data_IF_780175890289
#
_entry.id   IF_780175890289
#
_cell.length_a   1.000
_cell.length_b   1.000
_cell.length_c   1.000
_cell.angle_alpha   90.00
_cell.angle_beta   90.00
_cell.angle_gamma   90.00
#
_symmetry.space_group_name_H-M   'P 1'
#
loop_
_entity.id
_entity.type
_entity.pdbx_description
1 polymer ?
#
# COMPACT_ATOMS: atom_id res chain seq x y z
N UNK A 1 -5.62 -20.54 -16.90
CA UNK A 1 -5.70 -19.61 -15.92
C UNK A 1 -4.35 -19.07 -15.43
N UNK A 2 -4.32 -18.33 -15.56
CA UNK A 2 -2.79 -17.49 -15.47
C UNK A 2 -3.10 -16.52 -13.98
N UNK A 3 -2.41 -17.72 -13.00
CA UNK A 3 -2.54 -17.13 -11.54
C UNK A 3 -1.85 -15.73 -11.58
N UNK A 4 -2.39 -14.77 -11.76
CA UNK A 4 -1.73 -13.50 -11.86
C UNK A 4 -1.78 -13.04 -9.82
N UNK A 5 -0.79 -13.11 -9.24
CA UNK A 5 -0.85 -12.45 -7.94
C UNK A 5 -0.57 -11.17 -7.76
N UNK A 6 -1.91 -10.55 -6.94
CA UNK A 6 -2.09 -9.06 -7.00
C UNK A 6 -1.37 -8.40 -5.91
N UNK A 7 -0.62 -7.95 -5.80
CA UNK A 7 0.57 -7.03 -4.63
C UNK A 7 -0.39 -5.84 -4.28
N UNK A 8 -0.55 -5.64 -2.44
CA UNK A 8 -1.38 -4.55 -2.29
C UNK A 8 -0.88 -4.49 -0.61
N UNK A 9 -0.29 -3.12 -0.31
CA UNK A 9 -0.66 -2.78 1.28
C UNK A 9 -1.50 -2.80 2.02
N UNK A 10 -1.67 -3.45 3.19
CA UNK A 10 -2.94 -3.30 4.38
C UNK A 10 -4.26 -3.42 3.61
N UNK A 11 -4.65 -4.70 2.88
CA UNK A 11 -5.40 -4.75 2.08
C UNK A 11 -6.97 -4.93 2.78
N UNK A 12 -6.79 -4.98 3.76
CA UNK A 12 -7.84 -5.13 4.65
C UNK A 12 -9.41 -4.42 4.25
N UNK A 13 -9.47 -3.18 4.53
CA UNK A 13 -10.40 -1.88 3.70
C UNK A 13 -10.73 -2.06 2.36
N UNK A 14 -9.48 -2.42 1.61
CA UNK A 14 -9.76 -2.55 0.06
C UNK A 14 -10.45 -3.84 -0.39
N UNK A 15 -10.45 -4.57 0.51
CA UNK A 15 -10.93 -6.01 -0.02
C UNK A 15 -12.63 -6.03 0.75
N UNK A 16 -12.60 -5.11 1.88
CA UNK A 16 -14.26 -5.59 2.37
C UNK A 16 -14.82 -4.08 0.76
N UNK A 17 -14.29 -3.05 0.83
CA UNK A 17 -15.07 -2.63 -0.20
C UNK A 17 -15.50 -2.18 -1.86
N UNK A 18 -14.60 -3.92 -1.88
CA UNK A 18 -14.35 -4.25 -3.20
C UNK A 18 -15.65 -5.18 -3.21
N UNK A 19 -15.76 -5.91 -1.94
CA UNK A 19 -17.05 -6.59 -1.98
C UNK A 19 -18.52 -6.12 -1.72
N UNK A 20 -18.38 -4.98 -0.79
CA UNK A 20 -19.37 -4.33 -0.71
C UNK A 20 -19.98 -3.46 -1.63
N UNK A 21 -19.18 -2.37 -2.49
CA UNK A 21 -19.55 -1.57 -2.96
C UNK A 21 -19.44 -2.18 -4.50
N UNK A 22 -18.57 -3.16 -4.86
CA UNK A 22 -18.75 -3.44 -6.36
C UNK A 22 -18.91 -4.96 -6.54
N UNK A 23 -19.26 -5.61 -5.54
CA UNK A 23 -19.83 -7.02 -5.67
C UNK A 23 -18.02 -8.17 -5.87
N UNK A 24 -16.80 -7.53 -5.80
CA UNK A 24 -15.51 -8.36 -6.33
C UNK A 24 -15.33 -8.81 -4.90
N UNK A 25 -14.94 -10.15 -5.05
CA UNK A 25 -14.35 -10.86 -3.99
C UNK A 25 -12.56 -10.72 -4.69
N UNK A 26 -11.78 -10.26 -3.46
CA UNK A 26 -10.19 -10.26 -3.51
C UNK A 26 -10.15 -11.63 -2.97
N UNK A 27 -9.39 -12.29 -4.33
CA UNK A 27 -8.84 -13.58 -4.12
C UNK A 27 -7.15 -13.55 -4.61
N UNK A 28 -6.14 -14.04 -3.97
CA UNK A 28 -4.65 -14.13 -4.31
C UNK A 28 -4.22 -12.74 -4.37
N UNK A 29 -4.33 -12.21 -3.25
CA UNK A 29 -3.50 -11.12 -2.90
C UNK A 29 -2.47 -11.20 -2.11
N UNK A 30 -1.56 -10.79 -2.23
CA UNK A 30 0.20 -10.68 -1.24
C UNK A 30 -0.33 -9.61 -0.47
N UNK A 31 -0.45 -9.41 0.41
CA UNK A 31 -0.42 -8.50 1.70
C UNK A 31 0.90 -8.17 1.87
N UNK A 32 1.83 -6.87 1.34
CA UNK A 32 3.35 -6.57 1.83
C UNK A 32 3.05 -6.24 3.13
N UNK A 33 2.30 -5.43 3.73
CA UNK A 33 2.17 -5.24 5.32
C UNK A 33 2.33 -6.64 6.26
N UNK A 34 1.78 -8.01 5.94
CA UNK A 34 1.77 -8.87 6.63
C UNK A 34 2.84 -9.76 5.82
N UNK A 35 3.64 -9.50 4.75
CA UNK A 35 4.34 -10.26 4.19
C UNK A 35 5.70 -9.77 5.42
N UNK A 36 6.21 -8.35 4.95
CA UNK A 36 6.90 -7.78 5.39
C UNK A 36 7.23 -8.31 7.27
N UNK A 37 6.17 -8.25 7.78
CA UNK A 37 5.81 -8.37 9.57
C UNK A 37 6.18 -9.71 9.73
N UNK A 38 6.22 -10.55 8.60
CA UNK A 38 6.25 -12.43 8.82
C UNK A 38 7.94 -12.57 9.02
N UNK A 39 8.45 -11.47 7.88
CA UNK A 39 10.44 -11.79 7.90
C UNK A 39 10.87 -11.21 8.73
N UNK A 40 9.95 -10.23 9.58
CA UNK A 40 10.75 -9.68 10.49
C UNK A 40 10.35 -10.70 11.76
N UNK A 41 9.53 -11.05 11.64
CA UNK A 41 9.39 -12.02 12.84
C UNK A 41 9.84 -13.27 12.86
N UNK A 42 10.34 -13.82 12.22
CA UNK A 42 11.64 -15.01 11.67
C UNK A 42 12.93 -14.09 11.93
N UNK A 43 13.40 -13.30 12.28
CA UNK A 43 14.38 -12.60 12.66
C UNK A 43 14.45 -11.77 13.85
N UNK A 44 12.85 -12.83 14.95
CA UNK A 44 13.42 -12.73 16.30
C UNK A 44 13.23 -11.63 17.08
N UNK A 45 11.96 -10.43 15.78
CA UNK A 45 11.12 -9.50 16.11
C UNK A 45 9.75 -10.18 16.95
N UNK A 46 9.14 -8.55 17.74
CA UNK A 46 8.29 -8.94 18.20
C UNK A 46 6.95 -8.72 16.91
N UNK A 47 5.77 -9.60 16.23
CA UNK A 47 5.06 -9.36 15.08
C UNK A 47 3.84 -8.10 15.49
N UNK A 48 3.86 -7.84 16.81
CA UNK A 48 2.97 -6.50 16.77
C UNK A 48 3.42 -5.54 17.19
N UNK A 49 4.65 -5.24 16.65
CA UNK A 49 5.17 -4.13 16.77
C UNK A 49 5.84 -3.96 15.62
N UNK A 50 5.60 -4.31 14.43
CA UNK A 50 6.10 -4.09 13.73
C UNK A 50 5.48 -3.86 11.99
N UNK A 51 4.11 -3.42 12.15
CA UNK A 51 2.92 -3.09 11.21
C UNK A 51 3.60 -1.94 10.75
N UNK A 52 4.52 -1.51 9.65
CA UNK A 52 4.72 -0.49 9.03
C UNK A 52 3.38 0.02 8.04
N UNK A 53 3.63 1.27 8.14
CA UNK A 53 2.88 2.34 6.97
C UNK A 53 3.58 1.72 5.73
N UNK A 54 2.96 2.27 4.71
CA UNK A 54 3.51 1.72 4.07
C UNK A 54 4.58 2.81 2.89
N UNK A 55 4.48 4.03 3.52
CA UNK A 55 6.20 5.50 3.45
C UNK A 55 6.92 4.86 4.40
N UNK A 56 7.03 4.23 5.44
CA UNK A 56 7.97 4.15 6.41
C UNK A 56 8.67 2.34 5.68
N UNK A 57 7.61 1.65 4.94
CA UNK A 57 8.46 0.77 4.41
C UNK A 57 8.93 0.94 3.21
N UNK A 58 8.56 2.09 2.85
CA UNK A 58 9.36 2.56 1.24
C UNK A 58 10.79 2.84 1.50
N UNK A 59 10.50 3.53 2.79
CA UNK A 59 12.07 4.57 3.42
C UNK A 59 12.66 3.53 3.66
N UNK A 60 12.09 2.31 4.54
CA UNK A 60 13.36 1.44 5.60
C UNK A 60 14.29 0.27 4.07
N UNK A 61 12.95 0.08 3.24
CA UNK A 61 13.53 -1.22 2.57
C UNK A 61 14.26 -0.49 0.87
N UNK A 62 13.60 0.75 0.35
CA UNK A 62 14.08 1.24 -0.58
C UNK A 62 15.13 2.53 -0.63
N UNK A 63 14.61 3.15 0.44
CA UNK A 63 15.28 3.94 1.17
C UNK A 63 14.82 5.43 -0.25
N UNK A 64 13.58 5.14 -0.10
CA UNK A 64 12.50 6.44 -0.66
C UNK A 64 11.59 6.79 0.26
N UNK A 65 12.43 8.29 0.40
CA UNK A 65 11.17 9.16 1.30
C UNK A 65 10.72 9.70 0.90
N UNK A 66 9.39 9.40 0.72
CA UNK A 66 7.73 10.23 0.18
C UNK A 66 7.86 11.54 0.91
N UNK A 67 8.41 12.18 -0.10
CA UNK A 67 7.75 13.40 0.53
C UNK A 67 6.23 13.60 0.50
N UNK A 68 5.44 13.84 0.90
CA UNK A 68 4.18 13.52 0.62
C UNK A 68 3.87 14.76 -0.22
N UNK A 69 2.52 14.29 -1.08
CA UNK A 69 1.81 15.56 -1.57
C UNK A 69 0.75 16.39 -0.88
N UNK A 70 1.87 16.71 0.35
CA UNK A 70 1.08 17.73 1.54
C UNK A 70 -0.05 18.53 1.43
N UNK A 71 -0.24 18.69 -0.44
CA UNK A 71 -2.18 19.00 -0.87
C UNK A 71 -2.87 18.14 -0.41
N UNK A 72 -2.77 17.26 -1.29
CA UNK A 72 -3.90 16.11 -1.23
C UNK A 72 -4.18 15.87 0.24
N UNK A 73 -2.78 15.55 0.60
CA UNK A 73 -3.07 14.99 1.92
C UNK A 73 -3.57 15.92 3.16
N UNK A 74 -3.36 17.65 3.11
CA UNK A 74 -4.35 18.38 3.63
C UNK A 74 -5.90 18.70 3.00
N UNK A 75 -6.09 18.32 2.30
CA UNK A 75 -7.22 18.18 1.44
C UNK A 75 -7.85 17.13 1.94
N UNK A 76 -7.56 15.95 1.55
CA UNK A 76 -8.34 14.93 2.46
C UNK A 76 -8.40 14.95 4.12
N UNK A 77 -7.56 16.30 4.56
CA UNK A 77 -7.96 16.58 6.27
C UNK A 77 -9.09 17.28 6.24
N UNK A 78 -9.19 18.10 5.57
CA UNK A 78 -9.78 19.06 5.58
C UNK A 78 -11.11 18.28 5.18
N UNK A 79 -11.56 17.69 3.72
CA UNK A 79 -13.12 17.48 3.19
C UNK A 79 -13.29 16.25 3.46
N UNK A 80 -12.39 15.31 3.86
CA UNK A 80 -12.32 13.94 3.81
C UNK A 80 -12.31 13.34 2.85
N UNK A 81 -12.42 12.36 2.50
CA UNK A 81 -13.43 11.22 1.75
C UNK A 81 -13.90 11.65 0.14
N UNK A 82 -14.62 12.94 -0.20
CA UNK A 82 -14.97 13.77 -0.97
C UNK A 82 -14.08 14.29 -1.90
N UNK A 83 -12.79 14.42 -1.31
CA UNK A 83 -11.34 14.73 -2.58
C UNK A 83 -11.49 13.90 -3.74
N UNK A 84 -11.90 13.08 -3.70
CA UNK A 84 -12.03 11.67 -4.64
C UNK A 84 -13.04 11.96 -5.21
N UNK A 85 -14.34 12.51 -5.24
CA UNK A 85 -15.39 12.91 -6.26
C UNK A 85 -15.13 13.82 -7.36
N UNK A 86 -13.98 14.91 -7.05
CA UNK A 86 -14.03 16.00 -7.69
C UNK A 86 -13.46 15.30 -9.30
N UNK A 87 -14.42 16.09 -10.44
CA UNK A 87 -13.90 15.94 -11.47
C UNK A 87 -13.99 17.48 -12.64
N UNK A 88 -12.76 17.63 -13.61
CA UNK A 88 -11.86 16.30 -13.52
C UNK A 88 -10.97 15.85 -12.58
N UNK A 89 -10.24 14.97 -12.07
CA UNK A 89 -9.19 14.72 -11.09
C UNK A 89 -7.62 15.70 -11.80
N UNK A 90 -7.02 16.59 -10.43
CA UNK A 90 -6.03 17.66 -10.87
C UNK A 90 -4.53 16.37 -10.49
N UNK A 91 -3.89 16.80 -11.61
CA UNK A 91 -2.46 16.19 -11.88
C UNK A 91 -1.95 16.01 -10.36
N UNK A 92 -1.94 16.18 -9.24
CA UNK A 92 -1.70 16.61 -7.97
C UNK A 92 -1.89 14.99 -7.36
N UNK A 93 -3.61 15.21 -7.63
CA UNK A 93 -4.25 13.65 -7.18
C UNK A 93 -4.15 12.35 -7.98
N UNK A 94 -3.48 12.38 -9.21
CA UNK A 94 -2.82 11.46 -9.64
C UNK A 94 -1.82 11.06 -9.28
N UNK A 95 -0.90 11.88 -9.23
CA UNK A 95 0.85 11.75 -8.32
C UNK A 95 0.42 11.14 -7.43
N UNK A 96 -0.66 11.69 -6.07
CA UNK A 96 -1.02 11.05 -5.26
C UNK A 96 -1.28 9.47 -5.53
N UNK A 97 -1.99 9.39 -6.15
CA UNK A 97 -2.27 7.74 -6.20
C UNK A 97 -1.44 6.44 -6.94
N UNK A 98 -0.50 7.25 -8.07
CA UNK A 98 0.50 6.79 -8.79
C UNK A 98 1.25 6.61 -7.36
N UNK A 99 1.54 7.15 -6.65
CA UNK A 99 2.72 6.81 -5.59
C UNK A 99 2.28 5.19 -4.64
N UNK A 100 0.94 5.68 -4.72
CA UNK A 100 0.22 4.47 -3.76
C UNK A 100 0.78 3.07 -4.17
N UNK A 101 1.08 3.13 -5.19
CA UNK A 101 1.40 1.66 -6.01
C UNK A 101 2.69 1.54 -6.71
N UNK A 102 2.94 2.62 -7.42
CA UNK A 102 4.05 2.25 -7.67
C UNK A 102 5.47 1.77 -7.75
N UNK A 103 6.18 1.38 -6.05
CA UNK A 103 6.92 0.81 -5.51
C UNK A 103 6.38 -0.51 -4.92
N UNK A 104 4.80 -0.66 -5.55
CA UNK A 104 4.63 -1.92 -4.72
C UNK A 104 5.71 -3.34 -5.22
N UNK A 105 6.04 -3.52 -6.57
CA UNK A 105 6.69 -4.43 -7.28
C UNK A 105 7.99 -4.62 -7.05
N UNK A 106 8.61 -3.11 -6.74
CA UNK A 106 10.24 -3.15 -6.30
C UNK A 106 10.50 -3.59 -4.95
N UNK A 107 9.41 -3.53 -4.05
CA UNK A 107 9.37 -3.43 -2.19
C UNK A 107 8.84 -5.20 -2.21
N UNK A 108 8.43 -5.65 -3.26
CA UNK A 108 8.30 -7.09 -3.25
C UNK A 108 9.28 -7.94 -3.31
N UNK A 109 10.49 -7.47 -4.98
CA UNK A 109 11.18 -7.98 -4.99
C UNK A 109 12.32 -7.74 -3.80
N UNK A 110 12.57 -6.50 -3.74
CA UNK A 110 13.26 -6.75 -2.22
C UNK A 110 13.19 -7.34 -0.98
N UNK A 111 11.80 -7.79 -1.01
CA UNK A 111 11.93 -8.85 0.33
C UNK A 111 11.78 -10.18 -0.20
N UNK A 112 11.42 -10.37 -1.37
CA UNK A 112 12.61 -12.11 -1.56
C UNK A 112 13.66 -12.09 -1.64
N UNK A 113 14.70 -10.95 -2.42
CA UNK A 113 16.01 -10.66 -1.91
C UNK A 113 16.38 -11.29 -0.69
N UNK A 114 16.05 -10.58 0.24
CA UNK A 114 16.44 -10.85 1.62
C UNK A 114 15.62 -12.01 2.44
N UNK A 115 14.47 -12.81 1.49
CA UNK A 115 14.89 -14.50 1.91
C UNK A 115 15.46 -15.59 1.67
N UNK A 116 16.19 -15.03 1.01
CA UNK A 116 17.27 -15.81 0.08
C UNK A 116 18.45 -15.99 1.32
#
# INVERSE_FOLDING_TARGET
>A
DNNVIKLMYDCRMNAQALQLLLGIRLREARDMQLYIAFLKQEKGHRLMEQRLGYSQALKEYLCIEETASSLVIREQKKSGAKVWDVRPLTQSMLDFAVRGVAHLQELYDEMLHRCK
#
